data_IF_090163242513
#
_entry.id   IF_090163242513
#
_cell.length_a   1.000
_cell.length_b   1.000
_cell.length_c   1.000
_cell.angle_alpha   90.00
_cell.angle_beta   90.00
_cell.angle_gamma   90.00
#
_symmetry.space_group_name_H-M   'P 1'
#
loop_
_entity.id
_entity.type
_entity.pdbx_description
1 polymer ?
#
# COMPACT_ATOMS: atom_id res chain seq x y z
N UNK A 1 -8.39 6.00 -1.40
CA UNK A 1 -10.07 5.63 -1.42
C UNK A 1 -10.61 6.29 -0.81
N UNK A 2 -11.66 7.26 -1.27
CA UNK A 2 -12.47 8.01 -0.36
C UNK A 2 -13.91 7.37 -0.16
N UNK A 3 -14.24 7.86 1.05
CA UNK A 3 -15.23 6.85 1.99
C UNK A 3 -14.98 5.56 2.19
N UNK A 4 -13.33 5.00 2.45
CA UNK A 4 -13.36 3.65 2.94
C UNK A 4 -13.01 3.53 4.16
N UNK A 5 -13.14 4.36 5.07
CA UNK A 5 -12.65 4.39 6.39
C UNK A 5 -14.17 3.82 7.42
N UNK A 6 -13.77 2.52 7.97
CA UNK A 6 -14.78 2.37 8.50
C UNK A 6 -14.28 2.06 10.15
N UNK A 7 -15.29 1.92 11.11
CA UNK A 7 -14.80 2.04 12.59
C UNK A 7 -16.20 1.17 13.20
N UNK A 8 -15.50 -0.37 12.95
CA UNK A 8 -16.90 -1.65 13.55
C UNK A 8 -17.28 -1.80 12.33
N UNK A 9 -16.81 -1.47 11.15
CA UNK A 9 -17.44 -1.64 10.11
C UNK A 9 -18.54 -0.37 9.57
N UNK A 10 -18.72 0.25 10.29
CA UNK A 10 -19.36 1.34 10.25
C UNK A 10 -18.66 2.63 9.54
N UNK A 11 -19.37 3.40 8.12
CA UNK A 11 -18.55 4.15 7.40
C UNK A 11 -18.25 5.17 8.47
N UNK A 12 -16.96 6.40 8.35
CA UNK A 12 -16.54 7.50 9.25
C UNK A 12 -16.22 8.48 8.01
N UNK A 13 -16.29 9.90 8.18
CA UNK A 13 -15.57 10.68 7.90
C UNK A 13 -14.44 11.20 7.95
N UNK A 14 -13.65 10.11 9.48
CA UNK A 14 -12.44 10.41 9.61
C UNK A 14 -11.34 10.00 8.40
N UNK A 15 -10.24 10.74 8.93
CA UNK A 15 -9.01 10.12 7.86
C UNK A 15 -7.96 9.63 8.67
N UNK A 16 -7.26 8.74 7.88
CA UNK A 16 -5.93 8.36 9.22
C UNK A 16 -4.63 9.05 9.12
N UNK A 17 -4.77 9.59 7.82
CA UNK A 17 -3.42 10.71 8.12
C UNK A 17 -3.64 12.12 8.86
N UNK A 18 -4.95 12.14 9.05
CA UNK A 18 -4.74 13.47 10.08
C UNK A 18 -5.85 13.24 11.72
N UNK A 19 -6.33 11.85 11.85
CA UNK A 19 -7.04 11.36 12.74
C UNK A 19 -8.15 10.48 12.58
N UNK A 20 -8.75 9.69 13.26
CA UNK A 20 -10.29 8.98 13.01
C UNK A 20 -10.95 9.20 14.56
N UNK A 21 -11.77 9.40 14.31
CA UNK A 21 -12.87 9.69 15.98
C UNK A 21 -13.11 8.32 16.06
N UNK A 22 -13.29 7.86 17.22
CA UNK A 22 -13.59 6.51 17.88
C UNK A 22 -14.17 6.89 19.04
N UNK A 23 -15.44 6.14 19.50
CA UNK A 23 -15.80 6.21 20.61
C UNK A 23 -15.33 5.27 21.88
N UNK A 24 -15.33 5.44 22.91
CA UNK A 24 -14.82 5.11 24.23
C UNK A 24 -14.37 3.83 24.43
N UNK A 25 -13.41 2.88 24.31
CA UNK A 25 -12.98 1.58 24.73
C UNK A 25 -13.54 0.85 25.76
N UNK A 26 -14.29 0.16 26.51
CA UNK A 26 -14.41 0.31 27.89
C UNK A 26 -13.15 -1.20 28.02
N UNK A 27 -13.09 -1.22 29.28
CA UNK A 27 -12.28 -2.29 29.65
C UNK A 27 -12.82 -3.26 29.02
N UNK A 28 -11.53 -4.03 28.29
CA UNK A 28 -11.84 -5.34 27.70
C UNK A 28 -12.34 -5.11 26.09
N UNK A 29 -12.41 -4.37 26.11
CA UNK A 29 -13.34 -4.31 24.34
C UNK A 29 -12.29 -3.80 23.43
N UNK A 30 -12.55 -3.71 22.31
CA UNK A 30 -11.93 -3.82 21.13
C UNK A 30 -12.59 -2.42 19.94
N UNK A 31 -12.12 -1.57 19.57
CA UNK A 31 -12.11 -1.20 18.16
C UNK A 31 -11.62 -1.26 16.61
N UNK A 32 -12.01 -1.46 16.35
CA UNK A 32 -11.79 -1.90 14.75
C UNK A 32 -11.67 -1.16 13.59
N UNK A 33 -11.07 -0.61 12.87
CA UNK A 33 -10.76 0.31 12.11
C UNK A 33 -9.97 0.09 10.75
N UNK A 34 -10.61 0.11 9.32
CA UNK A 34 -10.41 -0.50 8.46
C UNK A 34 -10.62 0.68 7.53
N UNK A 35 -9.39 0.51 6.32
CA UNK A 35 -9.25 1.56 5.25
C UNK A 35 -8.45 0.77 4.26
N UNK A 36 -8.71 1.57 3.05
CA UNK A 36 -7.79 1.29 2.23
C UNK A 36 -7.39 2.82 1.46
N UNK A 37 -6.05 2.60 0.74
CA UNK A 37 -5.03 3.20 0.07
C UNK A 37 -4.81 3.01 -1.15
N UNK A 38 -4.72 3.93 -2.02
CA UNK A 38 -4.75 3.54 -3.63
C UNK A 38 -2.78 3.41 -3.82
N UNK A 39 -1.80 2.67 -4.41
CA UNK A 39 -0.75 2.89 -4.72
C UNK A 39 -0.87 3.94 -5.84
N UNK A 40 -0.22 5.20 -5.88
CA UNK A 40 -0.08 5.50 -7.14
C UNK A 40 1.37 5.37 -7.52
N UNK A 41 2.34 5.40 -6.56
CA UNK A 41 3.79 4.88 -7.23
C UNK A 41 4.44 4.02 -6.38
N UNK A 42 5.67 3.36 -7.45
CA UNK A 42 6.30 2.66 -6.45
C UNK A 42 7.65 2.93 -5.45
N UNK A 43 7.66 3.41 -4.59
CA UNK A 43 8.68 3.66 -3.37
C UNK A 43 10.11 3.22 -3.61
N UNK A 44 10.91 3.88 -3.39
CA UNK A 44 12.63 3.64 -3.09
C UNK A 44 13.19 3.83 -1.59
N UNK A 45 12.91 2.20 -1.46
CA UNK A 45 12.90 0.80 -1.78
C UNK A 45 11.58 0.41 -1.97
N UNK A 46 11.31 -0.74 -2.86
CA UNK A 46 10.00 -0.61 -3.20
C UNK A 46 8.75 -1.31 -2.32
N UNK A 47 8.87 -0.78 -0.44
CA UNK A 47 8.06 -1.12 0.74
C UNK A 47 7.32 0.05 1.12
N UNK A 48 6.25 -0.30 1.23
CA UNK A 48 5.27 0.44 1.81
C UNK A 48 5.54 0.28 3.60
N UNK A 49 5.30 1.06 4.29
CA UNK A 49 5.25 0.81 5.83
C UNK A 49 4.39 1.95 6.10
N UNK A 50 3.13 0.92 7.43
CA UNK A 50 2.15 1.43 7.78
C UNK A 50 2.43 1.51 9.43
N UNK A 51 2.16 2.32 10.03
CA UNK A 51 1.98 2.38 11.76
C UNK A 51 1.23 3.01 12.02
N UNK A 52 -0.01 2.63 12.91
CA UNK A 52 -0.65 3.55 13.68
C UNK A 52 -0.23 4.16 15.30
N UNK A 53 -0.88 5.27 15.43
CA UNK A 53 -0.23 6.34 16.73
C UNK A 53 -1.66 6.23 17.49
N UNK A 54 -2.10 5.80 18.65
CA UNK A 54 -3.73 6.03 19.27
C UNK A 54 -3.32 6.88 20.60
N UNK A 55 -3.42 8.00 20.58
CA UNK A 55 -3.83 8.73 22.17
C UNK A 55 -4.95 8.66 22.45
N UNK A 56 -5.09 8.68 23.89
CA UNK A 56 -6.45 8.34 24.87
C UNK A 56 -6.09 9.02 26.20
N UNK A 57 -7.12 9.11 26.59
CA UNK A 57 -7.09 9.50 28.26
C UNK A 57 -7.72 8.38 29.19
N UNK A 58 -7.41 8.39 30.41
CA UNK A 58 -8.26 7.66 31.47
C UNK A 58 -7.94 8.67 32.84
N UNK A 59 -9.21 8.14 33.52
CA UNK A 59 -9.15 8.73 35.05
C UNK A 59 -8.84 6.92 35.77
N UNK A 60 -8.23 7.20 36.90
CA UNK A 60 -7.91 6.36 37.41
C UNK A 60 -8.94 6.01 38.35
N UNK A 61 -9.65 6.47 39.31
CA UNK A 61 -10.65 6.65 40.38
C UNK A 61 -11.86 8.52 40.06
N UNK A 62 -12.64 8.37 40.50
CA UNK A 62 -13.51 9.49 40.21
C UNK A 62 -12.80 10.48 41.14
N UNK A 63 -12.95 11.71 40.65
CA UNK A 63 -13.01 13.07 40.70
C UNK A 63 -11.15 13.12 41.07
N UNK A 64 -10.23 12.34 40.22
CA UNK A 64 -9.02 12.38 40.28
C UNK A 64 -8.37 12.79 38.67
N UNK A 65 -7.14 13.70 38.72
CA UNK A 65 -7.05 14.05 37.35
C UNK A 65 -6.86 13.21 36.31
N UNK A 66 -7.52 13.39 35.21
CA UNK A 66 -7.31 12.57 33.71
C UNK A 66 -5.93 12.52 33.29
N UNK A 67 -5.43 11.61 32.82
CA UNK A 67 -4.41 11.00 32.45
C UNK A 67 -4.09 11.30 31.03
N UNK A 68 -2.88 11.31 30.23
CA UNK A 68 -2.97 11.51 28.89
C UNK A 68 -2.13 10.52 28.47
N UNK A 69 -1.67 9.49 27.57
CA UNK A 69 -1.15 8.78 27.42
C UNK A 69 -1.24 8.60 25.42
N UNK A 70 -0.04 8.12 25.16
CA UNK A 70 0.21 7.62 23.49
C UNK A 70 0.65 6.38 23.35
N UNK A 71 0.07 5.40 22.62
CA UNK A 71 0.87 4.57 22.04
C UNK A 71 0.72 4.33 20.81
N UNK A 72 2.11 3.77 20.04
CA UNK A 72 2.04 3.21 18.75
C UNK A 72 1.94 1.79 18.60
N UNK A 73 1.43 0.93 17.57
CA UNK A 73 1.41 0.11 17.00
C UNK A 73 2.73 -0.94 16.62
N UNK A 74 2.53 -1.82 16.11
CA UNK A 74 3.87 -2.33 15.24
C UNK A 74 3.19 -1.77 14.52
N UNK A 75 4.81 -2.04 13.37
CA UNK A 75 4.80 -1.47 11.85
C UNK A 75 4.48 -2.54 11.06
N UNK A 76 3.73 -2.75 10.09
CA UNK A 76 3.46 -3.44 8.58
C UNK A 76 3.96 -2.72 7.73
N UNK A 77 5.00 -3.81 6.88
CA UNK A 77 5.68 -3.65 5.60
C UNK A 77 4.59 -4.37 4.53
N UNK A 78 4.47 -3.60 3.39
CA UNK A 78 4.08 -4.48 2.34
C UNK A 78 4.87 -3.85 0.96
N UNK A 79 5.04 -5.26 0.26
CA UNK A 79 6.24 -4.91 -1.31
C UNK A 79 5.21 -4.45 -2.26
N UNK A 80 5.46 -3.81 -2.99
CA UNK A 80 4.85 -3.20 -3.85
C UNK A 80 6.13 -3.12 -5.45
N UNK A 81 5.22 -4.17 -6.67
CA UNK A 81 5.84 -4.56 -7.56
C UNK A 81 4.94 -4.05 -8.83
N UNK A 82 5.34 -4.11 -9.59
CA UNK A 82 4.75 -3.68 -11.50
C UNK A 82 5.11 -4.54 -11.92
N UNK A 83 4.43 -5.05 -13.19
CA UNK A 83 5.17 -5.75 -14.58
C UNK A 83 5.79 -4.70 -14.79
N UNK A 84 7.31 -5.12 -15.70
CA UNK A 84 7.97 -4.63 -16.12
C UNK A 84 8.38 -5.57 -17.64
N UNK A 85 7.88 -5.57 -18.37
CA UNK A 85 8.70 -6.47 -19.65
C UNK A 85 9.20 -5.76 -20.42
N UNK A 86 10.36 -5.64 -20.72
CA UNK A 86 11.26 -4.81 -21.75
C UNK A 86 10.93 -5.50 -23.43
N UNK A 87 11.09 -4.71 -24.07
CA UNK A 87 11.14 -5.99 -25.62
C UNK A 87 12.37 -5.06 -26.29
N UNK A 88 13.54 -6.04 -27.24
CA UNK A 88 14.41 -5.60 -27.76
C UNK A 88 13.87 -6.43 -29.15
N UNK A 89 13.71 -5.66 -30.15
CA UNK A 89 13.60 -6.32 -31.86
C UNK A 89 15.42 -5.71 -32.17
N UNK A 90 15.74 -7.26 -33.16
CA UNK A 90 16.74 -7.10 -33.98
C UNK A 90 16.33 -7.52 -35.25
N UNK A 91 17.56 -7.30 -36.03
CA UNK A 91 17.20 -7.72 -37.51
C UNK A 91 18.20 -7.94 -37.65
N UNK A 92 18.34 -9.68 -38.74
CA UNK A 92 19.35 -10.32 -39.03
C UNK A 92 20.25 -9.82 -40.35
N UNK A 93 19.67 -8.48 -41.02
CA UNK A 93 20.50 -7.60 -42.41
C UNK A 93 19.60 -6.44 -42.01
N UNK A 94 20.89 -5.26 -41.93
CA UNK A 94 20.40 -3.85 -42.00
C UNK A 94 20.72 -3.34 -43.38
N UNK A 95 20.47 -3.78 -44.21
CA UNK A 95 20.45 -3.32 -45.49
C UNK A 95 20.21 -4.82 -46.54
N UNK A 96 19.56 -4.79 -47.62
CA UNK A 96 18.87 -6.07 -48.02
C UNK A 96 18.47 -5.34 -49.66
N UNK A 97 18.73 -6.40 -50.20
CA UNK A 97 18.07 -6.56 -51.91
C UNK A 97 16.58 -7.38 -52.39
N UNK A 98 16.19 -6.86 -53.43
CA UNK A 98 15.04 -7.43 -54.02
C UNK A 98 15.12 -8.91 -54.12
N UNK A 99 14.40 -9.63 -53.31
CA UNK A 99 14.62 -11.45 -53.35
C UNK A 99 15.26 -11.94 -52.05
N UNK A 100 15.62 -11.08 -50.69
CA UNK A 100 16.13 -10.75 -49.73
C UNK A 100 14.94 -11.41 -49.22
N UNK A 101 15.34 -12.73 -47.84
CA UNK A 101 14.41 -12.75 -46.73
C UNK A 101 15.04 -12.12 -45.72
N UNK A 102 14.41 -11.54 -45.24
CA UNK A 102 15.05 -10.79 -43.55
C UNK A 102 14.08 -10.99 -42.50
N UNK A 103 15.15 -11.75 -41.31
CA UNK A 103 14.19 -11.99 -39.95
C UNK A 103 14.30 -11.04 -39.05
N UNK A 104 13.03 -10.61 -38.37
CA UNK A 104 13.40 -10.03 -37.26
C UNK A 104 12.68 -10.70 -36.08
N UNK A 105 13.66 -10.59 -34.91
CA UNK A 105 13.13 -11.13 -33.77
C UNK A 105 13.28 -10.11 -33.03
N UNK A 106 12.41 -10.81 -31.90
CA UNK A 106 11.78 -9.72 -30.63
C UNK A 106 12.24 -10.81 -29.84
N UNK A 107 12.81 -10.49 -28.40
CA UNK A 107 12.98 -10.72 -27.04
C UNK A 107 12.33 -9.67 -26.17
N UNK A 108 11.06 -10.67 -25.47
CA UNK A 108 10.31 -10.05 -24.69
C UNK A 108 11.34 -10.36 -22.90
N UNK A 109 11.63 -9.48 -22.50
CA UNK A 109 12.20 -9.80 -21.28
C UNK A 109 11.07 -9.44 -20.21
N UNK A 110 11.37 -10.15 -19.17
CA UNK A 110 10.35 -10.15 -17.43
C UNK A 110 11.33 -9.75 -16.52
N UNK A 111 11.29 -8.21 -16.22
CA UNK A 111 12.29 -7.33 -15.60
C UNK A 111 11.45 -7.28 -13.88
N UNK A 112 10.20 -7.99 -13.59
CA UNK A 112 9.66 -7.59 -12.13
C UNK A 112 9.65 -9.36 -11.67
N UNK A 113 10.12 -8.89 -10.32
CA UNK A 113 10.43 -9.78 -9.57
C UNK A 113 8.95 -11.17 -9.50
N UNK A 114 7.73 -10.66 -9.90
CA UNK A 114 6.71 -11.83 -10.28
C UNK A 114 6.57 -12.22 -11.74
N UNK A 115 6.21 -13.36 -11.77
CA UNK A 115 6.44 -14.07 -13.14
C UNK A 115 4.83 -13.43 -13.75
N UNK A 116 5.04 -13.19 -15.20
CA UNK A 116 4.08 -12.60 -16.32
C UNK A 116 3.95 -13.96 -16.81
N UNK A 117 2.36 -14.07 -16.34
CA UNK A 117 1.18 -15.01 -17.40
C UNK A 117 0.49 -14.49 -18.46
N UNK A 118 0.14 -15.52 -19.17
CA UNK A 118 -0.58 -15.22 -20.03
C UNK A 118 -2.36 -15.57 -19.78
#
# INVERSE_FOLDING_TARGET
VPNSVTVNGTPTAGDPSTGIPINNIPAGGSVTITFQVDVTSIPTPPVASNVASFGYTFQPAPNTPTITRTTTSNIVNTDIFTANVALTKAVDKIIATIGDTITYTITATNQAPLAANN
#
